data_IF_444199195050
#
_entry.id   IF_444199195050
#
_cell.length_a   1.000
_cell.length_b   1.000
_cell.length_c   1.000
_cell.angle_alpha   90.00
_cell.angle_beta   90.00
_cell.angle_gamma   90.00
#
_symmetry.space_group_name_H-M   'P 1'
#
loop_
_entity.id
_entity.type
_entity.pdbx_description
1 polymer ?
#
# COMPACT_ATOMS: atom_id res chain seq x y z
N UNK A 1 -5.13 5.62 22.60
CA UNK A 1 -3.82 5.19 22.75
C UNK A 1 -2.65 5.17 22.63
N UNK A 2 -2.19 6.45 21.98
CA UNK A 2 -0.97 6.47 21.44
C UNK A 2 -0.31 7.20 22.67
N UNK A 3 -0.97 7.66 23.68
CA UNK A 3 -0.27 8.48 24.39
C UNK A 3 0.54 7.86 25.79
N UNK A 4 0.88 7.03 25.35
CA UNK A 4 1.56 5.93 26.13
C UNK A 4 2.63 4.94 25.79
N UNK A 5 3.16 5.34 24.59
CA UNK A 5 4.36 4.84 23.69
C UNK A 5 5.56 6.15 23.99
N UNK A 6 6.37 6.01 24.90
CA UNK A 6 7.41 7.07 24.72
C UNK A 6 7.96 7.66 23.92
N UNK A 7 8.16 7.04 22.81
CA UNK A 7 8.81 7.54 21.40
C UNK A 7 7.68 8.38 20.73
N UNK A 8 6.20 8.25 20.82
CA UNK A 8 5.64 9.11 20.14
C UNK A 8 5.53 10.39 21.12
N UNK A 9 5.62 10.41 22.59
CA UNK A 9 6.08 11.46 23.44
C UNK A 9 7.41 12.57 22.97
N UNK A 10 8.43 11.54 22.36
CA UNK A 10 9.72 11.80 21.94
C UNK A 10 10.12 13.10 20.86
N UNK A 11 8.79 12.25 19.69
CA UNK A 11 8.28 12.82 18.27
C UNK A 11 7.37 14.36 18.58
N UNK A 12 6.28 13.89 19.52
CA UNK A 12 5.66 15.49 20.21
C UNK A 12 6.46 16.39 20.72
N UNK A 13 6.95 15.98 21.51
CA UNK A 13 8.29 17.36 22.44
C UNK A 13 8.94 18.01 21.22
N UNK A 14 8.97 17.05 20.28
CA UNK A 14 10.40 17.96 19.21
C UNK A 14 9.24 18.26 17.93
N UNK A 15 8.32 18.03 17.76
CA UNK A 15 7.37 18.16 16.12
C UNK A 15 7.75 19.56 15.65
N UNK A 16 8.48 20.09 16.32
CA UNK A 16 9.00 21.12 15.18
C UNK A 16 10.54 20.47 14.22
N UNK A 17 10.86 19.22 14.29
CA UNK A 17 12.01 18.53 13.53
C UNK A 17 11.37 18.03 12.35
N UNK A 18 9.80 17.94 12.47
CA UNK A 18 9.18 16.63 11.66
C UNK A 18 8.04 17.55 10.55
N UNK A 19 8.22 17.28 9.50
CA UNK A 19 6.90 17.58 8.64
C UNK A 19 5.47 17.33 9.42
N UNK A 20 4.92 18.40 8.88
CA UNK A 20 3.38 18.28 9.59
C UNK A 20 2.62 16.86 9.26
N UNK A 21 2.94 16.44 8.04
CA UNK A 21 2.40 15.45 7.70
C UNK A 21 2.71 14.07 7.86
N UNK A 22 3.81 14.18 8.26
CA UNK A 22 4.36 12.84 9.60
C UNK A 22 3.79 12.92 10.62
N UNK A 23 3.53 14.10 11.58
CA UNK A 23 3.10 14.22 12.68
C UNK A 23 1.21 13.90 12.40
N UNK A 24 0.92 14.11 11.47
CA UNK A 24 -0.67 13.58 11.22
C UNK A 24 -0.81 11.91 10.81
N UNK A 25 0.51 11.46 10.10
CA UNK A 25 0.44 10.07 9.89
C UNK A 25 0.40 9.60 11.30
N UNK A 26 1.58 10.02 12.12
CA UNK A 26 1.43 8.75 13.53
C UNK A 26 0.36 9.44 14.27
N UNK A 27 -0.29 10.25 14.23
CA UNK A 27 -1.68 10.57 15.02
C UNK A 27 -2.60 9.65 14.31
N UNK A 28 -2.87 9.16 13.34
CA UNK A 28 -3.75 8.17 12.73
C UNK A 28 -3.21 7.10 12.64
N UNK A 29 -1.70 7.02 13.06
CA UNK A 29 -1.28 4.84 12.73
C UNK A 29 0.20 5.47 13.52
N UNK A 30 -0.13 4.87 15.62
CA UNK A 30 0.25 4.31 15.57
C UNK A 30 1.77 3.44 15.36
N UNK A 31 1.74 2.28 14.58
CA UNK A 31 2.50 1.75 14.25
C UNK A 31 4.17 2.52 13.45
N UNK A 32 3.29 3.79 12.70
CA UNK A 32 4.66 4.17 12.16
C UNK A 32 5.92 5.07 12.80
N UNK A 33 5.57 5.31 14.53
CA UNK A 33 6.34 5.67 15.08
C UNK A 33 7.60 5.66 15.13
N UNK A 34 8.49 4.90 14.38
CA UNK A 34 9.94 4.19 14.59
C UNK A 34 10.35 4.79 13.12
N UNK A 35 9.49 5.13 12.10
CA UNK A 35 9.44 5.58 11.28
C UNK A 35 9.55 7.17 10.84
N UNK A 36 8.38 7.90 11.43
CA UNK A 36 8.67 9.48 11.91
C UNK A 36 9.75 9.74 12.95
N UNK A 37 9.59 8.84 13.99
CA UNK A 37 10.99 9.14 14.76
C UNK A 37 12.76 8.93 13.71
N UNK A 38 12.64 7.95 12.82
CA UNK A 38 13.73 7.86 12.13
C UNK A 38 13.92 9.15 11.14
N UNK A 39 13.02 10.02 11.20
CA UNK A 39 13.20 11.06 9.75
C UNK A 39 13.97 12.36 9.54
N UNK A 40 14.57 12.69 10.80
CA UNK A 40 15.56 13.81 10.67
C UNK A 40 17.01 13.01 10.43
N UNK A 41 17.05 11.36 10.68
CA UNK A 41 18.15 10.95 10.27
C UNK A 41 18.46 10.56 8.89
N UNK A 42 17.14 10.43 8.56
CA UNK A 42 17.93 8.80 7.38
C UNK A 42 16.69 9.83 6.54
N UNK A 43 15.88 11.06 6.34
CA UNK A 43 14.97 11.78 4.88
C UNK A 43 16.04 11.62 4.05
N UNK A 44 17.08 11.81 4.12
CA UNK A 44 18.22 12.03 2.89
C UNK A 44 18.63 10.37 2.58
N UNK A 45 18.63 9.52 2.93
CA UNK A 45 18.96 8.01 2.11
C UNK A 45 18.22 7.72 1.20
N UNK A 46 19.31 7.05 0.41
CA UNK A 46 18.97 6.97 -1.16
C UNK A 46 17.98 5.58 -0.80
N UNK A 47 16.70 5.60 -1.60
CA UNK A 47 15.64 4.30 -1.52
C UNK A 47 15.97 2.99 -2.15
N UNK A 48 15.76 2.33 -1.57
CA UNK A 48 16.33 0.55 -1.90
C UNK A 48 15.91 0.09 -3.17
N UNK A 49 16.69 -0.57 -3.61
CA UNK A 49 16.61 -0.62 -5.26
C UNK A 49 15.81 -2.43 -4.89
N UNK A 50 15.86 -2.70 -4.40
CA UNK A 50 14.88 -4.27 -4.13
C UNK A 50 13.94 -4.28 -3.19
N UNK A 51 12.97 -4.91 -2.96
CA UNK A 51 12.12 -5.32 -1.73
C UNK A 51 12.33 -6.44 -0.79
N UNK A 52 13.36 -6.56 -1.36
CA UNK A 52 14.02 -7.76 -0.72
C UNK A 52 13.84 -9.25 -1.26
N UNK A 53 13.73 -10.67 -0.25
CA UNK A 53 13.31 -11.44 -0.63
C UNK A 53 11.95 -11.74 -1.22
N UNK A 54 11.97 -12.11 -2.47
CA UNK A 54 10.41 -12.36 -2.64
C UNK A 54 10.00 -14.23 -3.56
N UNK A 55 9.21 -14.50 -3.26
CA UNK A 55 8.60 -15.95 -3.71
C UNK A 55 8.01 -15.56 -4.88
N UNK A 56 7.99 -16.25 -5.93
CA UNK A 56 6.74 -16.08 -7.21
C UNK A 56 5.77 -17.00 -6.45
N UNK A 57 4.44 -16.22 -7.26
CA UNK A 57 3.42 -16.60 -6.21
C UNK A 57 2.81 -16.21 -5.16
N UNK A 58 3.53 -15.87 -4.19
CA UNK A 58 2.89 -15.19 -2.96
C UNK A 58 3.40 -13.78 -2.98
N UNK A 59 2.30 -12.77 -2.52
CA UNK A 59 1.71 -11.38 -2.52
C UNK A 59 2.33 -11.26 -1.28
N UNK A 60 4.06 -10.49 -1.19
CA UNK A 60 4.56 -9.65 0.07
C UNK A 60 3.24 -8.85 0.59
N UNK A 61 3.70 -8.34 1.70
CA UNK A 61 3.16 -6.97 2.35
C UNK A 61 4.48 -6.54 2.27
N UNK A 62 3.89 -4.92 1.64
CA UNK A 62 4.68 -3.98 1.88
C UNK A 62 4.38 -2.91 2.18
N UNK A 63 5.17 -2.18 3.04
CA UNK A 63 4.73 -1.24 3.68
C UNK A 63 4.96 0.68 2.94
N UNK A 64 4.38 1.14 3.04
CA UNK A 64 4.01 2.55 2.36
C UNK A 64 4.86 3.64 3.25
N UNK A 65 5.19 3.43 4.51
CA UNK A 65 6.00 3.61 5.73
C UNK A 65 7.00 2.77 5.95
N UNK A 66 7.78 2.28 5.10
CA UNK A 66 8.67 1.25 5.44
C UNK A 66 10.28 2.43 5.06
N UNK A 67 10.84 2.83 6.28
CA UNK A 67 12.33 3.70 6.09
C UNK A 67 13.34 2.95 4.38
N UNK A 68 12.82 2.01 3.99
CA UNK A 68 13.85 1.81 2.99
C UNK A 68 13.02 2.62 1.23
N UNK A 69 11.74 3.48 1.23
CA UNK A 69 11.58 4.03 0.58
C UNK A 69 10.97 5.17 1.11
N UNK A 70 9.72 4.96 2.37
CA UNK A 70 8.64 5.97 2.80
C UNK A 70 9.12 7.45 2.58
N UNK A 71 10.56 7.88 2.87
CA UNK A 71 11.17 9.07 3.02
C UNK A 71 11.02 9.74 1.83
N UNK A 72 11.00 8.69 0.69
CA UNK A 72 11.06 9.26 -0.97
C UNK A 72 9.81 9.85 -1.36
N UNK A 73 9.60 10.78 -1.83
CA UNK A 73 8.95 11.82 -2.79
C UNK A 73 7.85 10.79 -3.71
N UNK A 74 6.91 10.59 -3.69
CA UNK A 74 6.11 10.90 -4.77
C UNK A 74 5.25 11.84 -5.36
N UNK A 75 5.60 12.09 -6.34
CA UNK A 75 5.22 13.49 -6.27
C UNK A 75 5.69 14.87 -5.71
N UNK A 76 4.56 15.58 -5.06
CA UNK A 76 4.22 16.44 -4.08
C UNK A 76 4.82 15.84 -2.68
N UNK A 77 4.34 14.77 -2.53
CA UNK A 77 4.78 14.26 -0.63
C UNK A 77 5.22 13.38 -1.01
N UNK A 78 6.04 12.61 0.49
CA UNK A 78 6.55 11.56 0.67
C UNK A 78 5.34 9.68 0.32
N UNK A 79 6.10 8.91 0.15
CA UNK A 79 5.49 7.78 -0.34
C UNK A 79 4.71 7.32 1.20
N UNK A 80 5.23 7.68 2.25
CA UNK A 80 4.51 7.08 3.26
C UNK A 80 2.85 8.40 3.35
N UNK A 81 3.15 9.20 2.81
CA UNK A 81 1.69 9.72 3.27
C UNK A 81 0.44 9.45 1.92
N UNK A 82 1.01 9.34 0.75
CA UNK A 82 0.39 9.24 -0.75
C UNK A 82 0.92 7.82 -1.53
N UNK A 83 1.18 7.05 -1.32
CA UNK A 83 1.84 6.15 -1.60
C UNK A 83 1.17 4.71 -1.98
N UNK A 84 0.09 4.72 -1.29
CA UNK A 84 -0.97 3.53 -1.25
C UNK A 84 -0.94 2.82 -2.50
N UNK A 85 -1.19 3.54 -4.03
CA UNK A 85 -1.24 3.18 -5.11
C UNK A 85 0.38 2.42 -5.58
N UNK A 86 1.30 3.07 -5.55
CA UNK A 86 2.53 2.62 -6.08
C UNK A 86 2.71 1.44 -5.07
N UNK A 87 2.80 1.16 -3.99
CA UNK A 87 2.83 0.18 -3.47
C UNK A 87 2.01 -1.17 -3.38
N UNK A 88 1.39 -0.96 -3.62
CA UNK A 88 -0.33 -2.05 -4.07
C UNK A 88 -0.02 -2.71 -5.35
N UNK A 89 0.38 -1.89 -6.48
CA UNK A 89 1.10 -2.27 -7.53
C UNK A 89 2.95 -2.88 -6.76
N UNK A 90 3.77 -2.49 -6.53
CA UNK A 90 4.84 -3.44 -6.30
C UNK A 90 4.44 -4.29 -5.25
N UNK A 91 3.68 -4.51 -4.66
CA UNK A 91 3.52 -5.77 -4.20
C UNK A 91 2.82 -6.97 -5.07
N UNK A 92 1.67 -6.88 -5.76
CA UNK A 92 1.36 -7.43 -7.03
C UNK A 92 2.45 -7.88 -7.99
N UNK A 93 3.43 -7.18 -8.16
CA UNK A 93 3.58 -6.91 -9.63
C UNK A 93 5.10 -8.23 -9.00
N UNK A 94 5.92 -8.00 -7.68
CA UNK A 94 7.14 -8.43 -7.07
C UNK A 94 6.44 -10.18 -7.12
N UNK A 95 5.56 -10.26 -6.62
CA UNK A 95 4.82 -11.82 -5.90
C UNK A 95 4.41 -12.25 -7.69
N UNK A 96 3.77 -11.57 -8.30
CA UNK A 96 3.15 -12.47 -9.47
C UNK A 96 4.40 -13.19 -10.70
N UNK A 97 5.58 -11.73 -10.78
CA UNK A 97 6.90 -11.87 -11.37
C UNK A 97 7.52 -12.66 -10.99
N UNK A 98 8.01 -12.64 -9.48
CA UNK A 98 9.43 -12.93 -8.91
C UNK A 98 10.49 -11.88 -9.39
N UNK A 99 10.02 -10.37 -9.78
CA UNK A 99 10.81 -10.02 -9.78
C UNK A 99 11.23 -8.10 -8.53
N UNK A 100 11.93 -8.82 -7.68
CA UNK A 100 12.18 -8.38 -6.41
C UNK A 100 12.75 -6.71 -6.71
N UNK A 101 13.21 -6.30 -8.03
CA UNK A 101 13.57 -4.70 -8.24
C UNK A 101 12.38 -3.50 -8.46
N UNK A 102 11.19 -4.33 -8.14
CA UNK A 102 9.82 -3.04 -8.75
C UNK A 102 9.72 -2.99 -7.34
N UNK A 103 10.48 -2.25 -6.95
CA UNK A 103 9.93 -1.70 -5.56
C UNK A 103 8.97 -0.49 -5.56
N UNK A 104 8.03 0.38 -4.69
CA UNK A 104 7.34 1.02 -4.18
C UNK A 104 7.54 2.50 -4.81
N UNK A 105 8.60 2.69 -4.31
CA UNK A 105 9.61 3.76 -5.38
C UNK A 105 9.85 3.86 -6.40
N UNK A 106 9.91 2.93 -7.07
CA UNK A 106 10.12 2.98 -8.92
C UNK A 106 8.89 2.69 -9.24
N UNK A 107 8.15 2.28 -8.78
CA UNK A 107 6.18 2.53 -9.19
C UNK A 107 6.25 3.69 -9.33
N UNK A 108 6.26 4.30 -8.28
CA UNK A 108 5.93 5.80 -7.62
C UNK A 108 6.57 6.78 -8.70
N UNK A 109 8.17 6.74 -9.37
CA UNK A 109 8.44 7.01 -10.43
C UNK A 109 8.27 7.38 -11.57
N UNK A 110 7.95 5.68 -12.04
CA UNK A 110 7.25 5.33 -13.24
C UNK A 110 5.47 6.61 -13.57
N UNK A 111 4.93 6.20 -12.19
CA UNK A 111 3.70 6.52 -12.04
C UNK A 111 3.66 8.10 -11.83
N UNK A 112 4.27 8.80 -11.65
CA UNK A 112 4.59 10.51 -11.15
C UNK A 112 5.08 10.35 -13.08
N UNK A 113 6.44 10.72 -13.58
CA UNK A 113 6.73 11.37 -14.75
C UNK A 113 5.59 10.62 -16.09
N UNK A 114 4.69 9.42 -15.42
CA UNK A 114 3.67 8.87 -16.61
C UNK A 114 2.17 9.82 -16.26
N UNK A 115 2.01 10.25 -15.39
CA UNK A 115 0.75 10.86 -15.60
C UNK A 115 -0.16 10.42 -14.18
N UNK A 116 0.08 9.38 -13.89
CA UNK A 116 -0.79 8.67 -13.12
C UNK A 116 -0.75 8.80 -11.66
N UNK A 117 -0.08 9.71 -11.55
CA UNK A 117 -0.35 11.37 -9.89
C UNK A 117 -1.67 12.10 -10.21
N UNK A 118 -2.63 11.98 -9.38
CA UNK A 118 -3.79 12.53 -9.35
C UNK A 118 -3.89 14.04 -8.56
N UNK A 119 -2.69 13.91 -7.57
CA UNK A 119 -2.65 15.19 -6.57
C UNK A 119 -3.31 14.47 -5.62
N UNK A 120 -4.59 15.32 -5.03
CA UNK A 120 -5.23 15.09 -3.61
C UNK A 120 -6.13 13.63 -3.91
N UNK A 121 -6.36 13.51 -5.08
CA UNK A 121 -6.99 12.08 -5.47
C UNK A 121 -6.37 11.00 -5.32
N UNK A 122 -5.10 10.96 -4.96
CA UNK A 122 -3.86 10.00 -5.25
C UNK A 122 -3.22 9.52 -6.13
N UNK A 123 -3.52 8.22 -6.65
CA UNK A 123 -2.45 7.31 -7.98
C UNK A 123 -4.11 7.34 -8.49
N UNK A 124 -4.41 7.75 -10.09
CA UNK A 124 -5.17 7.45 -11.11
C UNK A 124 -5.56 5.82 -11.11
N UNK A 125 -6.85 5.18 -11.35
CA UNK A 125 -6.96 4.23 -11.40
C UNK A 125 -6.20 3.36 -13.11
N UNK A 126 -6.06 4.05 -13.87
CA UNK A 126 -5.19 3.69 -14.89
C UNK A 126 -3.97 3.29 -14.44
N UNK A 127 -3.36 3.65 -13.28
CA UNK A 127 -2.42 2.70 -13.01
C UNK A 127 -2.48 1.39 -12.96
N UNK A 128 -4.03 0.75 -12.73
CA UNK A 128 -4.13 -0.36 -12.16
C UNK A 128 -4.48 -1.22 -13.30
N UNK A 129 -4.39 -0.70 -14.36
CA UNK A 129 -4.73 -1.26 -15.76
C UNK A 129 -3.59 -0.93 -16.97
N UNK A 130 -3.53 0.20 -17.49
CA UNK A 130 -2.70 0.15 -18.36
C UNK A 130 -0.99 0.48 -17.60
N UNK A 131 -1.06 1.47 -16.41
CA UNK A 131 0.47 1.82 -16.08
C UNK A 131 0.85 0.30 -15.28
N UNK A 132 0.07 -0.65 -15.07
CA UNK A 132 0.63 -2.17 -14.04
C UNK A 132 1.50 -2.69 -15.33
N UNK A 133 1.17 -2.67 -16.90
CA UNK A 133 1.56 -3.44 -17.72
C UNK A 133 3.48 -3.53 -17.88
N UNK A 134 3.45 -2.39 -17.38
CA UNK A 134 5.48 -1.93 -17.28
C UNK A 134 6.03 -2.65 -16.31
N UNK A 135 4.86 -3.41 -15.42
CA UNK A 135 6.19 -4.49 -14.13
C UNK A 135 5.71 -5.38 -14.71
N UNK A 136 5.18 -6.10 -15.61
CA UNK A 136 4.67 -7.23 -16.07
C UNK A 136 3.61 -8.20 -15.91
N UNK A 137 2.70 -7.05 -15.24
CA UNK A 137 1.21 -7.63 -14.39
C UNK A 137 -0.18 -7.04 -15.25
N UNK A 138 -0.98 -7.99 -15.97
CA UNK A 138 -2.24 -6.72 -16.34
C UNK A 138 -3.21 -7.61 -15.22
N UNK A 139 -4.02 -5.69 -15.28
CA UNK A 139 -5.12 -5.95 -14.32
C UNK A 139 -6.12 -5.24 -15.26
N UNK A 140 -7.40 -6.00 -14.68
CA UNK A 140 -8.64 -6.05 -15.49
C UNK A 140 -9.78 -5.71 -14.02
N UNK A 141 -10.58 -4.63 -14.53
CA UNK A 141 -11.50 -4.30 -13.25
C UNK A 141 -12.67 -4.98 -13.79
N UNK A 142 -12.74 -5.87 -12.51
CA UNK A 142 -14.11 -6.65 -11.90
C UNK A 142 -15.23 -6.55 -11.38
N UNK A 143 -16.61 -7.07 -11.25
CA UNK A 143 -17.63 -7.03 -11.10
C UNK A 143 -17.33 -7.23 -9.40
N UNK A 144 -18.02 -6.34 -8.51
CA UNK A 144 -18.01 -6.80 -6.98
C UNK A 144 -19.04 -7.65 -6.50
N UNK A 145 -18.66 -9.34 -7.08
CA UNK A 145 -19.61 -10.24 -6.51
C UNK A 145 -18.07 -11.01 -6.14
N UNK A 146 -19.08 -11.87 -4.52
CA UNK A 146 -18.45 -12.46 -3.80
C UNK A 146 -17.74 -13.78 -4.46
N UNK A 147 -18.77 -14.33 -4.91
CA UNK A 147 -18.06 -15.71 -6.03
C UNK A 147 -17.19 -15.21 -7.15
N UNK A 148 -16.84 -14.63 -7.74
CA UNK A 148 -15.78 -13.91 -8.72
C UNK A 148 -14.55 -13.32 -7.88
N UNK A 149 -14.49 -12.92 -6.62
CA UNK A 149 -13.76 -12.37 -5.40
C UNK A 149 -12.92 -13.73 -5.11
N UNK A 150 -14.09 -14.31 -4.74
CA UNK A 150 -13.34 -15.94 -3.79
C UNK A 150 -12.70 -16.77 -4.98
N UNK A 151 -13.43 -16.97 -6.09
CA UNK A 151 -12.76 -18.00 -7.39
C UNK A 151 -11.20 -17.46 -7.83
N UNK A 152 -11.21 -16.08 -7.80
CA UNK A 152 -10.00 -15.28 -8.59
C UNK A 152 -9.14 -15.40 -7.42
N UNK A 153 -9.30 -15.15 -6.04
CA UNK A 153 -7.92 -15.51 -5.04
C UNK A 153 -7.97 -16.83 -5.05
N UNK A 154 -8.59 -17.98 -5.00
CA UNK A 154 -8.30 -19.33 -5.03
C UNK A 154 -7.64 -19.73 -5.95
N UNK A 155 -7.81 -19.03 -7.20
CA UNK A 155 -6.85 -19.36 -8.50
C UNK A 155 -5.26 -18.69 -8.16
N UNK A 156 -5.04 -17.94 -7.46
CA UNK A 156 -3.81 -17.39 -6.58
C UNK A 156 -3.82 -16.09 -7.90
N UNK A 157 -4.96 -15.34 -8.26
CA UNK A 157 -4.88 -14.11 -8.73
C UNK A 157 -5.24 -12.77 -7.98
N UNK A 158 -4.60 -11.81 -7.30
CA UNK A 158 -4.49 -11.10 -6.60
C UNK A 158 -5.15 -10.02 -6.98
N UNK A 159 -5.98 -9.29 -6.18
CA UNK A 159 -7.16 -8.20 -6.63
C UNK A 159 -6.50 -7.16 -5.64
N UNK A 160 -6.65 -5.80 -6.49
CA UNK A 160 -6.34 -4.60 -5.44
C UNK A 160 -7.69 -3.96 -5.57
N UNK A 161 -7.89 -3.55 -4.13
CA UNK A 161 -9.16 -2.80 -4.36
C UNK A 161 -8.96 -1.29 -4.09
N UNK A 162 -9.73 -0.65 -4.46
CA UNK A 162 -10.05 1.21 -4.03
C UNK A 162 -11.10 1.32 -3.11
N UNK A 163 -10.58 1.36 -2.39
CA UNK A 163 -11.25 1.43 -0.92
C UNK A 163 -12.27 3.11 -0.78
N UNK A 164 -13.12 2.99 -0.04
CA UNK A 164 -13.76 4.62 0.74
C UNK A 164 -13.88 4.23 2.11
N UNK A 165 -14.28 5.25 2.65
CA UNK A 165 -14.27 5.06 3.87
C UNK A 165 -14.76 4.14 4.58
N UNK A 166 -14.49 3.91 6.10
CA UNK A 166 -14.08 2.52 6.26
C UNK A 166 -13.38 2.03 7.19
N UNK A 167 -13.15 0.59 7.54
CA UNK A 167 -11.33 0.18 8.18
C UNK A 167 -10.53 0.34 8.09
N UNK A 168 -10.10 0.81 6.96
CA UNK A 168 -8.80 0.84 5.97
C UNK A 168 -8.31 2.28 5.66
N UNK A 169 -9.63 3.45 5.72
CA UNK A 169 -9.25 4.87 5.10
C UNK A 169 -10.35 5.33 6.08
N UNK A 170 -10.06 7.15 5.87
CA UNK A 170 -11.51 7.78 6.64
C UNK A 170 -11.69 8.69 5.18
N UNK A 171 -10.78 8.22 3.98
CA UNK A 171 -11.08 9.14 2.74
C UNK A 171 -10.80 8.22 1.20
N UNK A 172 -9.91 7.84 0.81
CA UNK A 172 -9.43 6.52 -0.38
C UNK A 172 -8.23 6.05 0.19
N UNK A 173 -8.19 4.68 -0.25
CA UNK A 173 -7.17 4.04 -0.19
C UNK A 173 -6.91 2.72 -0.96
N UNK A 174 -5.86 2.03 -1.16
CA UNK A 174 -5.56 0.93 -1.48
C UNK A 174 -5.06 0.02 -1.20
N UNK A 175 -5.61 -1.32 -1.34
CA UNK A 175 -5.24 -2.69 -0.58
C UNK A 175 -5.14 -3.75 -1.63
N UNK A 176 -4.54 -5.17 -1.23
CA UNK A 176 -4.57 -5.70 -1.91
C UNK A 176 -5.44 -7.23 -1.06
N UNK A 177 -6.14 -7.81 -2.02
CA UNK A 177 -6.69 -9.00 -1.31
C UNK A 177 -5.64 -10.12 -2.12
N UNK A 178 -5.15 -11.08 -1.24
CA UNK A 178 -4.04 -12.04 -1.51
C UNK A 178 -4.11 -13.85 -1.43
N UNK A 179 -5.37 -14.25 -1.18
CA UNK A 179 -6.08 -15.08 -0.99
C UNK A 179 -7.25 -15.32 -0.09
N UNK A 180 -7.15 -16.68 -0.16
CA UNK A 180 -8.80 -17.05 0.94
C UNK A 180 -8.11 -18.06 2.30
N UNK A 181 -8.19 -17.74 3.56
CA UNK A 181 -7.55 -18.81 4.37
C UNK A 181 -8.78 -19.05 5.55
N UNK A 182 -9.44 -20.17 5.82
CA UNK A 182 -10.11 -20.33 6.39
C UNK A 182 -12.21 -19.63 5.91
N UNK A 183 -11.86 -19.91 4.51
CA UNK A 183 -13.35 -19.25 4.32
C UNK A 183 -13.37 -17.38 4.46
N UNK A 184 -12.51 -17.28 4.94
CA UNK A 184 -12.05 -15.66 4.82
C UNK A 184 -10.67 -14.74 3.90
N UNK A 185 -10.57 -13.82 3.74
CA UNK A 185 -10.09 -13.20 2.76
C UNK A 185 -8.73 -12.21 3.54
N UNK A 186 -7.38 -12.96 3.31
CA UNK A 186 -6.14 -12.34 2.99
C UNK A 186 -6.13 -10.77 2.65
N UNK A 187 -5.53 -9.79 3.65
CA UNK A 187 -5.71 -8.64 2.82
C UNK A 187 -3.99 -8.23 3.51
N UNK A 188 -3.54 -8.08 2.20
CA UNK A 188 -2.36 -6.55 2.46
C UNK A 188 -2.30 -5.41 2.54
N UNK A 189 -3.06 -4.49 3.55
CA UNK A 189 -2.79 -3.29 3.51
C UNK A 189 -1.34 -2.32 3.81
N UNK A 190 -1.34 -1.55 2.78
CA UNK A 190 0.31 -0.81 2.49
C UNK A 190 0.11 -0.06 3.68
N UNK A 191 -0.66 0.35 4.62
CA UNK A 191 -0.75 1.27 5.82
C UNK A 191 -0.80 0.74 7.04
N UNK A 192 -1.30 -0.37 7.51
CA UNK A 192 -0.88 -1.23 8.73
C UNK A 192 -0.33 -2.56 8.69
N UNK A 193 0.19 -3.30 9.53
CA UNK A 193 0.33 -4.67 9.87
C UNK A 193 -0.40 -5.03 10.44
N UNK A 194 -1.14 -4.51 11.67
CA UNK A 194 -2.36 -4.66 12.39
C UNK A 194 -3.47 -5.46 11.27
N UNK A 195 -3.48 -4.45 10.41
CA UNK A 195 -5.06 -4.84 9.89
C UNK A 195 -4.86 -6.13 8.49
N UNK A 196 -3.38 -6.25 8.26
CA UNK A 196 -3.13 -7.11 7.10
C UNK A 196 -2.63 -8.50 8.03
N UNK A 197 -2.56 -8.38 9.16
CA UNK A 197 -3.06 -9.38 10.07
C UNK A 197 -3.76 -10.13 10.54
N UNK A 198 -5.08 -9.83 10.07
CA UNK A 198 -6.35 -10.35 10.27
C UNK A 198 -6.95 -10.73 9.03
N UNK A 199 -8.12 -12.04 9.09
CA UNK A 199 -8.87 -12.58 8.51
C UNK A 199 -9.82 -11.98 8.20
N UNK A 200 -10.48 -11.66 6.77
CA UNK A 200 -11.89 -10.46 6.61
C UNK A 200 -12.90 -10.93 6.05
N UNK A 201 -14.32 -10.64 6.58
CA UNK A 201 -15.05 -11.65 5.73
C UNK A 201 -15.74 -10.80 4.65
N UNK A 202 -15.86 -11.27 3.47
CA UNK A 202 -16.28 -10.88 1.85
C UNK A 202 -17.16 -9.17 2.19
N UNK A 203 -18.49 -9.81 2.91
CA UNK A 203 -18.79 -8.62 3.68
C UNK A 203 -18.52 -7.52 4.49
N UNK A 204 -17.55 -7.61 5.22
CA UNK A 204 -16.99 -6.41 6.03
C UNK A 204 -15.92 -5.80 4.75
N UNK A 205 -15.73 -6.39 3.61
CA UNK A 205 -14.93 -5.35 2.47
C UNK A 205 -15.90 -5.05 1.15
N UNK A 206 -17.04 -5.50 1.10
CA UNK A 206 -17.59 -5.40 -0.20
C UNK A 206 -18.41 -4.12 0.19
N UNK A 207 -19.31 -3.18 1.54
CA UNK A 207 -19.42 -2.15 1.73
C UNK A 207 -18.65 -0.56 1.68
N UNK A 208 -17.20 -1.04 1.56
CA UNK A 208 -15.86 -0.31 1.87
C UNK A 208 -15.40 -0.25 0.11
N UNK A 209 -15.72 -1.29 -0.84
CA UNK A 209 -14.63 -1.01 -2.29
C UNK A 209 -15.58 -0.74 -3.34
N UNK A 210 -14.76 0.72 -3.55
CA UNK A 210 -15.41 1.34 -4.35
C UNK A 210 -15.06 1.07 -5.92
N UNK A 211 -13.36 0.32 -6.21
CA UNK A 211 -13.65 -0.68 -7.27
C UNK A 211 -12.05 -1.74 -6.84
N UNK A 212 -12.33 -2.75 -8.11
CA UNK A 212 -11.55 -3.58 -8.03
C UNK A 212 -11.07 -3.99 -9.33
N UNK A 213 -9.54 -4.38 -9.25
CA UNK A 213 -9.16 -5.11 -10.37
C UNK A 213 -8.60 -6.16 -9.81
N UNK A 214 -8.68 -7.20 -10.84
CA UNK A 214 -7.78 -8.94 -11.00
C UNK A 214 -6.50 -8.37 -11.58
N UNK A 215 -5.53 -9.18 -10.75
CA UNK A 215 -4.19 -9.33 -11.67
C UNK A 215 -3.90 -10.65 -12.12
N UNK A 216 -3.06 -11.02 -12.87
CA UNK A 216 -2.35 -11.58 -13.68
C UNK A 216 -0.99 -11.70 -14.34
N UNK A 217 -0.29 -12.40 -14.79
CA UNK A 217 0.69 -12.25 -15.45
C UNK A 217 1.06 -13.21 -16.83
#
# INVERSE_FOLDING_TARGET
>A
MALTNPKVWEVMAHKDQYPEELIQLLEGNAETVDFVLGYPEKKDAAPAETVGDVTQGEIPLLLQWDERWGYAYYADDMIAINGCGPTVISMVAAGLTGDNTITPYRVAQFSAENGYYAGDSGTSWSLMTEGARQFGIYGEEMGLSESEVLTALENGHPIICSMRPGDFTTTGHFVVLTGVEDGKIRVNDPNSRERSGKLWDYSRLEYQINNLWVFTT
#
